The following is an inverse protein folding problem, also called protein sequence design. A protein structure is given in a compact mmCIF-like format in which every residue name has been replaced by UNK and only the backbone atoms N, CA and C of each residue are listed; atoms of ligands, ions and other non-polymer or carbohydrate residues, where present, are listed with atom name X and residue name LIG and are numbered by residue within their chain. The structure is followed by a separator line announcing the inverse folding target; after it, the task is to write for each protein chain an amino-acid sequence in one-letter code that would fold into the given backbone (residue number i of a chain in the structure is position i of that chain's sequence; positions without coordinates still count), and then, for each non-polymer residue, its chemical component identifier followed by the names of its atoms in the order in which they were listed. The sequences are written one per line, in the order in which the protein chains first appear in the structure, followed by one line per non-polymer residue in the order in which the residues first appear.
data_IF_736578978168
#
_entry.id   IF_736578978168
#
_cell.length_a   1.000
_cell.length_b   1.000
_cell.length_c   1.000
_cell.angle_alpha   90.00
_cell.angle_beta   90.00
_cell.angle_gamma   90.00
#
_symmetry.space_group_name_H-M   'P 1'
#
loop_
_entity.id
_entity.type
_entity.pdbx_description
1 polymer ?
#
# COMPACT_ATOMS: atom_id res chain seq x y z
N UNK A 1 20.37 -6.93 25.72
CA UNK A 1 20.79 -5.53 26.30
C UNK A 1 19.87 -4.79 26.65
N UNK A 2 19.46 -4.41 27.60
CA UNK A 2 18.89 -3.10 28.83
C UNK A 2 19.52 -2.33 27.96
N UNK A 3 19.39 -1.19 27.24
CA UNK A 3 19.43 0.29 27.25
C UNK A 3 19.61 0.95 28.94
N UNK A 4 20.74 1.29 29.28
CA UNK A 4 20.26 2.11 30.40
C UNK A 4 18.91 2.93 30.18
N UNK A 5 18.41 2.80 31.34
CA UNK A 5 17.00 3.48 32.01
C UNK A 5 17.93 5.06 31.49
N UNK A 6 18.86 5.44 31.67
CA UNK A 6 19.42 7.02 31.54
C UNK A 6 19.41 7.47 30.11
N UNK A 7 19.75 6.14 28.73
CA UNK A 7 19.66 6.91 27.83
C UNK A 7 18.75 7.40 27.11
N UNK A 8 17.63 6.31 27.51
CA UNK A 8 16.24 6.32 26.91
C UNK A 8 15.77 7.86 27.94
N UNK A 9 15.78 7.84 28.98
CA UNK A 9 15.75 9.44 29.87
C UNK A 9 16.21 10.61 28.87
N UNK A 10 17.24 10.26 28.95
CA UNK A 10 18.25 11.55 28.02
C UNK A 10 17.41 11.77 26.48
N UNK A 11 17.39 10.56 25.69
CA UNK A 11 16.89 10.74 24.34
C UNK A 11 14.90 10.99 24.56
N UNK A 12 14.31 10.95 25.41
CA UNK A 12 12.90 11.12 25.57
C UNK A 12 13.25 12.96 26.03
N UNK A 13 13.87 13.60 26.16
CA UNK A 13 14.08 15.03 27.11
C UNK A 13 14.87 15.80 25.97
N UNK A 14 15.15 15.51 25.07
CA UNK A 14 15.92 15.92 24.41
C UNK A 14 14.53 15.90 22.59
N UNK A 15 13.68 14.89 22.89
CA UNK A 15 12.40 14.95 21.78
C UNK A 15 11.44 15.81 22.08
N UNK A 16 11.25 15.87 23.66
CA UNK A 16 10.68 16.80 24.80
C UNK A 16 10.97 18.33 24.19
N UNK A 17 11.70 18.66 23.85
CA UNK A 17 12.71 20.44 23.57
C UNK A 17 12.21 20.13 22.44
N UNK A 18 12.11 19.08 21.13
CA UNK A 18 12.06 19.25 20.12
C UNK A 18 10.55 19.63 19.91
N UNK A 19 9.64 19.09 20.82
CA UNK A 19 7.99 19.07 20.69
C UNK A 19 8.05 20.48 21.00
N UNK A 20 8.46 21.42 21.81
CA UNK A 20 8.39 22.37 22.83
C UNK A 20 8.85 23.81 21.93
N UNK A 21 9.50 23.08 21.08
CA UNK A 21 10.22 24.31 20.02
C UNK A 21 9.39 25.27 19.01
N UNK A 22 9.09 26.44 18.23
CA UNK A 22 8.41 27.14 17.40
C UNK A 22 7.87 26.11 16.42
N UNK A 23 8.37 24.97 15.93
CA UNK A 23 8.45 23.83 14.87
C UNK A 23 7.28 23.36 15.22
N UNK A 24 7.46 23.04 16.29
CA UNK A 24 6.42 21.88 18.08
C UNK A 24 5.26 22.87 17.95
N UNK A 25 4.92 23.89 17.67
CA UNK A 25 3.44 24.48 18.06
C UNK A 25 2.79 23.92 16.87
N UNK A 26 3.37 23.58 15.63
CA UNK A 26 2.70 23.08 14.11
C UNK A 26 1.72 21.55 14.86
N UNK A 27 2.87 20.89 15.41
CA UNK A 27 3.05 19.12 15.60
C UNK A 27 2.02 19.51 17.12
N UNK A 28 2.03 20.63 18.01
CA UNK A 28 0.70 20.62 18.76
C UNK A 28 -0.67 20.89 18.37
N UNK A 29 -0.81 21.59 17.10
CA UNK A 29 -1.95 21.87 16.59
C UNK A 29 -2.60 20.22 16.04
N UNK A 30 -1.69 19.32 15.18
CA UNK A 30 -1.55 18.23 14.50
C UNK A 30 -2.23 17.22 15.96
N UNK A 31 -1.57 17.26 17.54
CA UNK A 31 -1.97 16.16 18.47
C UNK A 31 -3.05 16.75 18.63
N UNK A 32 -3.82 18.32 18.67
CA UNK A 32 -5.27 18.26 19.13
C UNK A 32 -6.31 17.57 17.94
N UNK A 33 -5.88 18.01 16.20
CA UNK A 33 -6.80 17.03 15.30
C UNK A 33 -6.97 15.79 16.01
N UNK A 34 -5.19 15.14 16.19
CA UNK A 34 -5.41 13.79 16.02
C UNK A 34 -6.23 13.03 17.58
N UNK A 35 -6.15 14.02 18.46
CA UNK A 35 -7.11 13.80 19.65
C UNK A 35 -9.15 14.13 19.09
N UNK A 36 -9.31 14.98 18.14
CA UNK A 36 -10.53 14.87 17.63
C UNK A 36 -11.05 14.04 16.64
N UNK A 37 -10.08 13.37 16.09
CA UNK A 37 -10.21 12.32 14.92
C UNK A 37 -10.11 11.25 15.68
N UNK A 38 -10.08 11.29 17.08
CA UNK A 38 -9.39 9.84 17.84
C UNK A 38 -8.79 8.55 17.30
N UNK A 39 -7.22 9.35 17.07
CA UNK A 39 -5.97 8.59 16.27
C UNK A 39 -4.92 8.27 17.09
N UNK A 40 -4.45 7.34 17.08
CA UNK A 40 -3.05 6.59 17.98
C UNK A 40 -2.06 6.53 17.50
N UNK A 41 -1.47 7.72 16.18
CA UNK A 41 -0.44 8.39 15.39
C UNK A 41 -0.48 8.94 15.00
N UNK A 42 0.60 10.10 15.61
CA UNK A 42 1.69 11.26 15.18
C UNK A 42 2.40 11.01 14.40
N UNK A 43 2.09 11.65 13.06
CA UNK A 43 2.85 11.67 11.63
C UNK A 43 4.02 13.14 12.12
N UNK A 44 5.01 12.69 11.64
CA UNK A 44 6.14 13.44 11.96
C UNK A 44 6.96 13.63 10.69
N UNK A 45 7.42 14.68 10.19
CA UNK A 45 8.16 15.21 9.11
C UNK A 45 9.10 15.35 9.01
N UNK A 46 10.73 14.40 8.73
CA UNK A 46 12.27 14.41 9.06
C UNK A 46 12.72 15.58 8.89
N UNK A 47 11.96 16.24 7.40
CA UNK A 47 12.58 17.88 7.42
C UNK A 47 13.02 18.32 8.55
N UNK A 48 11.84 18.23 9.64
CA UNK A 48 11.78 18.93 10.65
C UNK A 48 12.94 18.77 11.81
N UNK A 49 13.18 17.46 11.95
CA UNK A 49 14.01 16.86 12.79
C UNK A 49 15.53 16.84 12.20
N UNK A 50 15.39 17.52 10.75
CA UNK A 50 16.77 17.46 10.48
C UNK A 50 17.15 19.01 10.57
N UNK A 51 16.05 19.67 10.60
CA UNK A 51 16.39 21.50 11.33
C UNK A 51 16.53 21.83 12.72
N UNK A 52 16.29 20.32 13.68
CA UNK A 52 16.98 20.17 14.92
C UNK A 52 17.82 19.44 15.37
N UNK A 53 19.37 19.75 15.95
CA UNK A 53 20.20 19.33 16.36
C UNK A 53 20.59 17.77 15.40
N UNK A 54 20.52 17.88 14.09
CA UNK A 54 20.81 16.69 13.38
C UNK A 54 20.15 15.35 14.06
N UNK A 55 18.88 15.08 14.60
CA UNK A 55 18.26 14.12 15.03
C UNK A 55 18.17 13.09 14.23
N UNK A 56 17.52 13.42 12.62
CA UNK A 56 17.17 12.51 11.96
C UNK A 56 18.13 11.43 11.48
N UNK A 57 19.38 11.40 11.41
CA UNK A 57 20.01 10.56 10.79
C UNK A 57 20.44 9.90 12.15
N UNK A 58 20.29 10.00 13.52
CA UNK A 58 20.73 9.22 14.46
C UNK A 58 19.42 8.18 14.77
N UNK A 59 17.98 9.01 14.53
CA UNK A 59 16.60 8.32 14.35
C UNK A 59 16.51 6.86 13.46
N UNK A 60 17.19 7.36 12.07
CA UNK A 60 17.17 6.75 11.00
C UNK A 60 18.32 5.82 11.00
N UNK A 61 19.22 5.32 11.99
CA UNK A 61 20.26 4.40 12.29
C UNK A 61 19.76 3.76 13.78
N UNK A 62 19.07 4.27 14.65
CA UNK A 62 19.08 3.39 15.71
C UNK A 62 17.36 3.30 15.88
N UNK A 63 16.40 3.25 15.13
CA UNK A 63 15.06 3.73 15.21
C UNK A 63 14.61 2.76 16.37
N UNK A 64 14.58 1.63 16.59
CA UNK A 64 14.21 0.92 17.67
C UNK A 64 13.84 1.83 19.14
N UNK A 65 15.23 2.42 19.31
CA UNK A 65 15.31 3.12 20.97
C UNK A 65 14.77 4.47 21.09
N UNK A 66 15.02 5.11 19.27
CA UNK A 66 14.22 7.02 19.83
C UNK A 66 13.01 6.01 19.66
N UNK A 67 12.53 5.27 18.28
CA UNK A 67 10.79 5.30 18.35
C UNK A 67 9.94 5.21 19.62
N UNK A 68 10.57 4.44 20.71
CA UNK A 68 9.67 4.29 21.64
C UNK A 68 10.14 5.54 22.96
N UNK A 69 11.43 6.19 23.04
CA UNK A 69 11.45 7.56 23.53
C UNK A 69 10.68 8.59 23.17
N UNK A 70 10.54 8.53 22.11
CA UNK A 70 9.39 9.55 20.98
C UNK A 70 8.04 9.31 21.21
N UNK A 71 7.27 7.94 21.48
CA UNK A 71 6.15 7.75 21.68
C UNK A 71 5.93 8.21 22.82
N UNK A 72 6.84 7.42 24.45
CA UNK A 72 6.92 8.31 25.59
C UNK A 72 7.03 10.01 25.71
N UNK A 73 7.27 11.03 25.06
CA UNK A 73 7.66 12.22 24.97
C UNK A 73 5.90 12.54 24.41
N UNK A 74 5.96 12.09 23.36
CA UNK A 74 4.30 12.51 22.83
C UNK A 74 3.13 12.07 23.50
N UNK A 75 3.33 11.13 24.24
CA UNK A 75 2.37 10.44 25.24
C UNK A 75 1.65 11.54 26.49
N UNK A 76 3.48 11.78 27.19
CA UNK A 76 3.29 13.14 28.32
C UNK A 76 3.12 14.07 27.66
N UNK A 77 2.90 14.71 26.48
CA UNK A 77 2.35 15.79 25.81
C UNK A 77 0.86 16.20 25.84
N UNK A 78 0.57 14.85 25.35
CA UNK A 78 -1.37 14.34 24.91
C UNK A 78 -1.58 14.25 26.43
N UNK A 79 -0.78 13.70 27.48
CA UNK A 79 -1.65 13.72 28.76
C UNK A 79 -1.78 15.23 29.69
N UNK A 80 -0.42 15.90 28.87
CA UNK A 80 -0.93 17.32 29.84
C UNK A 80 -1.87 18.43 28.46
N UNK A 81 -2.16 18.24 27.76
CA UNK A 81 -3.33 18.83 26.90
C UNK A 81 -4.36 18.41 27.39
N UNK A 82 -4.85 16.49 27.07
CA UNK A 82 -6.05 16.07 27.98
C UNK A 82 -5.44 14.66 28.59
N UNK A 83 -5.30 14.55 29.74
CA UNK A 83 -5.66 13.47 30.54
C UNK A 83 -6.50 12.20 30.84
N UNK A 84 -7.74 12.64 30.16
CA UNK A 84 -8.57 11.39 29.59
C UNK A 84 -8.61 11.18 28.80
N UNK A 85 -8.25 11.28 27.73
CA UNK A 85 -8.06 10.38 26.39
C UNK A 85 -7.52 9.17 26.50
N UNK A 86 -6.20 9.03 27.26
CA UNK A 86 -5.31 7.68 27.30
C UNK A 86 -6.05 6.83 28.63
N UNK A 87 -6.61 5.93 28.55
CA UNK A 87 -6.70 4.60 29.66
C UNK A 87 -5.11 4.12 30.26
N UNK A 88 -5.10 3.90 31.01
CA UNK A 88 -3.61 3.24 31.83
C UNK A 88 -3.46 2.25 31.46
N UNK A 89 -2.14 2.64 31.00
CA UNK A 89 -1.24 1.92 30.00
C UNK A 89 -1.14 2.01 28.40
N UNK A 90 -1.90 3.02 27.55
CA UNK A 90 -2.38 3.02 25.99
C UNK A 90 -1.02 3.89 26.09
N UNK A 91 -0.09 3.62 25.06
CA UNK A 91 1.05 5.02 23.90
C UNK A 91 0.40 5.05 22.60
N UNK A 92 0.88 6.85 23.10
CA UNK A 92 0.59 7.27 21.43
C UNK A 92 1.78 6.86 20.65
N UNK A 93 1.48 6.07 19.30
CA UNK A 93 2.12 6.04 18.26
C UNK A 93 2.90 7.26 17.78
N UNK A 94 4.41 6.96 16.83
CA UNK A 94 4.68 8.05 15.72
C UNK A 94 4.93 7.42 14.57
N UNK A 95 4.45 7.70 13.91
CA UNK A 95 5.04 8.08 12.38
C UNK A 95 5.87 8.56 11.52
N UNK A 96 6.84 8.33 10.77
CA UNK A 96 7.20 9.02 10.42
C UNK A 96 7.40 9.01 8.61
N UNK A 97 7.09 11.05 7.85
CA UNK A 97 6.97 11.11 6.98
C UNK A 97 8.06 11.85 6.11
N UNK A 98 8.59 12.54 5.14
CA UNK A 98 9.14 13.27 4.65
C UNK A 98 10.15 12.44 3.01
N UNK A 99 11.13 13.53 2.89
CA UNK A 99 12.22 12.92 2.08
C UNK A 99 13.23 11.96 2.74
N UNK A 100 12.89 10.67 2.82
CA UNK A 100 14.02 9.96 2.97
C UNK A 100 15.43 10.29 2.21
N UNK A 101 16.01 10.82 1.85
CA UNK A 101 17.17 11.17 0.76
C UNK A 101 17.94 10.18 0.25
N UNK A 102 18.61 8.95 0.96
CA UNK A 102 19.39 8.23 0.97
C UNK A 102 19.04 6.80 1.61
N UNK A 103 17.58 7.11 1.68
CA UNK A 103 17.33 5.81 2.00
C UNK A 103 15.63 5.50 2.16
N UNK A 104 15.30 6.17 0.73
CA UNK A 104 14.49 5.72 -0.20
C UNK A 104 14.65 4.66 -0.88
N UNK A 105 14.12 3.86 -1.15
CA UNK A 105 14.87 2.27 -1.64
C UNK A 105 13.79 1.88 -2.28
N UNK A 106 13.93 0.88 -3.66
CA UNK A 106 13.18 -0.09 -4.14
C UNK A 106 13.08 -1.46 -3.10
N UNK A 107 12.13 -1.99 -3.66
CA UNK A 107 12.29 -3.75 -3.01
C UNK A 107 13.71 -4.30 -3.38
N UNK A 108 14.12 -3.97 -4.26
CA UNK A 108 15.41 -5.01 -5.10
C UNK A 108 16.99 -3.82 -4.17
N UNK A 109 16.48 -2.57 -4.29
CA UNK A 109 17.57 -2.03 -3.47
C UNK A 109 17.94 -2.51 -2.09
N UNK A 110 16.72 -2.89 -1.44
CA UNK A 110 17.23 -3.69 -0.05
C UNK A 110 17.43 -4.44 0.36
N UNK A 111 19.20 -3.99 0.44
CA UNK A 111 20.29 -5.40 0.42
C UNK A 111 20.59 -5.02 2.28
N UNK A 112 21.31 -5.83 2.30
CA UNK A 112 21.81 -6.56 4.18
C UNK A 112 22.58 -5.00 4.98
N UNK A 113 22.79 -4.06 3.98
CA UNK A 113 22.91 -2.56 4.57
C UNK A 113 22.25 -2.12 5.32
N UNK A 114 21.08 -2.36 5.03
CA UNK A 114 20.20 -1.68 5.90
C UNK A 114 19.61 -2.16 7.07
N UNK A 115 19.74 -3.34 6.63
CA UNK A 115 19.47 -4.12 8.66
C UNK A 115 19.39 -3.07 9.70
N UNK A 116 18.33 -3.32 10.45
CA UNK A 116 18.42 -2.20 11.93
C UNK A 116 17.66 -0.95 11.71
N UNK A 117 17.90 -0.44 10.27
CA UNK A 117 17.66 0.94 9.77
C UNK A 117 15.99 1.28 9.57
N UNK A 118 16.14 2.50 9.44
CA UNK A 118 15.27 2.99 8.68
C UNK A 118 14.85 3.32 7.60
N UNK A 119 14.24 2.77 6.89
CA UNK A 119 14.01 2.89 4.76
C UNK A 119 12.54 3.36 4.75
N UNK A 120 12.07 4.42 3.67
CA UNK A 120 11.38 4.24 3.04
C UNK A 120 11.39 3.12 1.81
N UNK A 121 10.58 2.42 1.65
CA UNK A 121 10.35 1.51 0.64
C UNK A 121 8.95 1.77 -0.24
N UNK A 122 9.15 2.11 -1.69
CA UNK A 122 8.23 2.43 -2.67
C UNK A 122 7.90 1.22 -3.57
N UNK A 123 6.32 1.23 -3.85
CA UNK A 123 6.21 -0.37 -4.28
C UNK A 123 4.26 -0.32 -4.69
N UNK A 124 4.49 -1.52 -5.27
CA UNK A 124 2.70 -1.49 -5.37
C UNK A 124 2.10 -3.13 -4.36
N UNK A 125 1.32 -2.73 -3.77
CA UNK A 125 0.98 -3.70 -2.92
C UNK A 125 0.62 -5.01 -3.70
N UNK A 126 1.05 -6.00 -3.67
CA UNK A 126 0.51 -7.37 -4.25
C UNK A 126 -0.46 -8.08 -3.95
N UNK A 127 -0.09 -8.13 -2.44
CA UNK A 127 -1.15 -9.12 -1.48
C UNK A 127 -1.16 -8.59 -0.31
N UNK A 128 -2.42 -8.80 0.29
CA UNK A 128 -2.95 -8.64 1.64
C UNK A 128 -3.31 -9.62 2.00
N UNK A 129 -2.59 -9.91 3.03
CA UNK A 129 -2.65 -11.45 4.50
C UNK A 129 -4.70 -11.00 5.38
N UNK A 130 -5.18 -11.77 5.86
CA UNK A 130 -6.31 -11.58 6.57
C UNK A 130 -5.76 -10.55 7.83
N UNK A 131 -6.61 -9.91 8.25
CA UNK A 131 -6.21 -9.42 9.59
C UNK A 131 -6.34 -10.42 10.63
N UNK A 132 -5.55 -10.31 11.39
CA UNK A 132 -5.05 -11.59 12.85
C UNK A 132 -4.96 -10.95 13.57
N UNK A 133 -5.89 -10.78 15.49
CA UNK A 133 -5.30 -10.17 16.50
C UNK A 133 -4.12 -11.11 17.06
N UNK A 134 -3.41 -10.34 17.36
CA UNK A 134 -2.12 -11.13 18.18
C UNK A 134 -1.89 -10.19 19.56
N UNK A 135 -1.86 -11.40 20.37
CA UNK A 135 -1.63 -11.00 21.69
C UNK A 135 -0.77 -10.25 22.43
N UNK A 136 -0.80 -8.82 22.78
CA UNK A 136 0.09 -8.36 23.73
C UNK A 136 0.62 -8.82 25.09
N UNK A 137 -0.76 -8.87 25.86
CA UNK A 137 -0.56 -9.10 27.53
C UNK A 137 -2.23 -10.27 27.32
N UNK A 138 -1.66 -11.27 28.54
CA UNK A 138 -2.60 -11.89 29.03
C UNK A 138 -2.79 -11.54 30.27
N UNK A 139 -4.04 -12.06 30.92
CA UNK A 139 -4.24 -11.92 32.18
C UNK A 139 -4.64 -13.23 32.78
N UNK A 140 -4.53 -13.56 33.41
CA UNK A 140 -5.17 -15.20 34.19
C UNK A 140 -5.60 -15.38 35.68
N UNK A 141 -6.38 -15.70 35.90
CA UNK A 141 -6.96 -15.61 37.30
C UNK A 141 -6.76 -17.24 37.87
N UNK A 142 -6.29 -17.19 39.02
CA UNK A 142 -6.29 -18.13 39.45
C UNK A 142 -7.41 -18.36 40.90
N UNK A 143 -8.38 -19.28 40.62
CA UNK A 143 -9.54 -19.33 41.36
C UNK A 143 -8.99 -20.08 42.87
N UNK A 144 -7.85 -20.45 43.35
CA UNK A 144 -7.25 -21.47 44.51
C UNK A 144 -6.99 -20.27 45.55
N UNK A 145 -5.78 -18.99 44.73
CA UNK A 145 -5.64 -17.74 45.51
C UNK A 145 -5.81 -16.87 45.34
N UNK A 146 -7.47 -16.39 44.27
CA UNK A 146 -8.11 -15.37 44.29
C UNK A 146 -7.10 -14.26 42.91
N UNK A 147 -5.76 -14.79 43.03
CA UNK A 147 -4.88 -13.75 41.96
C UNK A 147 -4.92 -13.44 40.95
N UNK A 148 -4.77 -12.22 40.13
CA UNK A 148 -4.56 -12.21 38.85
C UNK A 148 -2.89 -12.06 38.37
N UNK A 149 -2.78 -13.42 37.77
CA UNK A 149 -1.30 -13.48 36.90
C UNK A 149 -1.35 -13.03 35.72
N UNK A 150 -0.39 -11.62 35.54
CA UNK A 150 -0.32 -11.13 33.89
C UNK A 150 0.89 -11.36 33.10
N UNK A 151 1.00 -11.77 31.89
CA UNK A 151 2.31 -11.89 31.26
C UNK A 151 2.37 -11.44 29.83
N UNK A 152 3.10 -11.18 29.57
CA UNK A 152 3.28 -9.89 28.57
C UNK A 152 3.89 -10.80 27.08
N UNK A 153 3.58 -11.12 26.12
CA UNK A 153 3.84 -11.60 25.15
C UNK A 153 4.69 -10.24 24.19
N UNK A 154 5.96 -11.11 23.75
CA UNK A 154 6.83 -10.37 23.13
C UNK A 154 7.73 -11.01 22.18
N UNK A 155 7.33 -10.87 20.43
CA UNK A 155 7.79 -11.43 19.59
C UNK A 155 8.98 -10.81 18.53
N UNK A 156 9.71 -11.35 18.11
CA UNK A 156 10.90 -10.78 17.15
C UNK A 156 10.38 -10.09 16.59
N UNK A 157 9.30 -9.73 15.60
CA UNK A 157 8.82 -8.44 15.55
C UNK A 157 8.82 -7.62 16.04
N UNK A 158 8.87 -7.76 17.62
CA UNK A 158 7.96 -6.55 18.48
C UNK A 158 9.62 -5.58 18.65
N UNK A 159 9.66 -4.10 18.78
CA UNK A 159 10.83 -3.81 19.46
C UNK A 159 11.42 -3.45 20.43
N UNK A 160 10.46 -4.29 21.55
CA UNK A 160 11.17 -4.14 22.98
C UNK A 160 11.32 -5.83 23.50
N UNK A 161 12.70 -5.60 23.56
CA UNK A 161 12.99 -7.24 24.72
C UNK A 161 13.09 -8.71 24.22
N UNK A 162 13.53 -9.49 24.36
CA UNK A 162 13.58 -10.55 24.21
C UNK A 162 12.76 -11.40 23.45
N UNK A 163 12.19 -11.97 22.78
CA UNK A 163 11.46 -12.84 22.63
C UNK A 163 10.57 -13.42 23.48
N UNK A 164 9.48 -13.68 24.11
CA UNK A 164 8.78 -14.54 25.08
C UNK A 164 8.43 -15.90 24.71
N UNK A 165 8.90 -16.85 24.88
CA UNK A 165 7.53 -18.16 24.77
C UNK A 165 6.19 -17.50 24.71
N UNK A 166 5.29 -18.41 23.17
CA UNK A 166 3.84 -18.31 22.79
C UNK A 166 3.25 -19.47 23.75
N UNK A 167 3.55 -19.97 24.83
CA UNK A 167 2.77 -20.59 25.41
C UNK A 167 2.07 -20.17 26.36
N UNK A 168 0.92 -19.95 26.52
CA UNK A 168 0.00 -19.77 27.80
C UNK A 168 0.61 -20.07 28.82
N UNK A 169 0.59 -19.64 30.59
CA UNK A 169 0.89 -20.14 31.60
C UNK A 169 -0.37 -20.93 32.21
N UNK A 170 -0.35 -22.24 32.21
CA UNK A 170 -1.34 -23.22 32.98
C UNK A 170 -1.93 -23.19 33.81
N UNK A 171 -0.25 -23.30 35.09
CA UNK A 171 -0.08 -23.11 36.23
C UNK A 171 0.84 -22.04 36.90
N UNK A 172 0.33 -21.70 38.23
CA UNK A 172 0.73 -20.42 38.92
C UNK A 172 2.26 -21.65 39.44
N UNK A 173 2.75 -20.73 40.18
CA UNK A 173 4.78 -21.35 40.95
C UNK A 173 3.84 -22.61 41.91
N UNK A 174 2.77 -22.09 42.64
CA UNK A 174 2.34 -23.17 43.44
C UNK A 174 1.19 -24.65 43.07
N UNK A 175 1.43 -24.59 41.38
CA UNK A 175 1.22 -25.97 40.61
C UNK A 175 -0.72 -25.67 40.53
N UNK A 176 -1.30 -24.09 40.84
CA UNK A 176 -2.59 -24.01 40.84
C UNK A 176 -2.91 -23.85 39.32
N UNK A 177 -4.04 -24.35 39.38
CA UNK A 177 -4.37 -23.85 37.70
C UNK A 177 -5.10 -22.74 37.24
N UNK A 178 -4.76 -22.03 36.18
CA UNK A 178 -4.79 -21.07 35.86
C UNK A 178 -5.94 -20.88 34.85
N UNK A 179 -6.67 -19.95 34.96
CA UNK A 179 -7.82 -19.62 34.06
C UNK A 179 -7.64 -17.91 33.15
N UNK A 180 -7.68 -18.60 31.98
CA UNK A 180 -7.29 -17.24 30.93
C UNK A 180 -8.21 -16.49 31.09
N UNK A 181 -8.30 -15.27 31.83
CA UNK A 181 -10.02 -14.29 31.33
C UNK A 181 -9.75 -13.52 29.99
N UNK A 182 -10.23 -13.99 28.84
CA UNK A 182 -10.29 -13.33 27.59
C UNK A 182 -10.36 -11.84 27.82
N UNK A 183 -11.34 -11.19 28.26
CA UNK A 183 -11.74 -10.02 28.10
C UNK A 183 -10.89 -9.21 28.76
N UNK A 184 -9.78 -9.51 29.52
CA UNK A 184 -9.00 -8.54 30.15
C UNK A 184 -7.33 -8.71 29.61
N UNK A 185 -8.08 -9.36 28.93
CA UNK A 185 -6.38 -9.49 27.62
C UNK A 185 -6.34 -8.29 26.65
N UNK A 186 -4.87 -8.29 26.55
CA UNK A 186 -5.11 -7.10 25.31
C UNK A 186 -4.55 -7.62 24.03
N UNK A 187 -5.36 -7.25 22.95
CA UNK A 187 -5.18 -7.87 21.67
C UNK A 187 -4.41 -6.65 20.73
N UNK A 188 -3.58 -7.01 19.30
CA UNK A 188 -3.31 -6.07 18.78
C UNK A 188 -3.48 -6.48 17.40
N UNK A 189 -4.29 -5.71 16.37
CA UNK A 189 -4.31 -6.57 15.31
C UNK A 189 -3.09 -6.32 14.04
N UNK A 190 -2.67 -7.13 13.45
CA UNK A 190 -1.97 -7.50 12.90
C UNK A 190 -2.06 -8.18 11.37
N UNK A 191 -1.01 -7.73 10.58
CA UNK A 191 -1.36 -7.94 8.98
C UNK A 191 0.09 -7.89 8.53
N UNK A 192 -0.21 -9.04 7.69
CA UNK A 192 1.06 -8.95 6.55
C UNK A 192 0.73 -8.50 5.39
N UNK A 193 1.65 -7.79 4.32
CA UNK A 193 1.33 -7.19 2.99
C UNK A 193 2.61 -7.85 2.32
N UNK A 194 2.60 -7.97 0.76
CA UNK A 194 3.25 -8.41 0.32
C UNK A 194 3.29 -6.97 -1.05
N UNK A 195 4.58 -6.75 -1.10
CA UNK A 195 4.73 -5.37 -1.55
C UNK A 195 5.51 -5.81 -3.25
N UNK A 196 5.95 -5.15 -4.10
CA UNK A 196 6.69 -5.72 -5.54
C UNK A 196 7.40 -4.11 -6.19
N UNK A 197 8.05 -4.67 -6.74
CA UNK A 197 8.81 -2.98 -7.29
C UNK A 197 8.05 -2.45 -8.67
N UNK A 198 7.27 -1.12 -8.40
CA UNK A 198 7.14 -0.62 -9.67
C UNK A 198 7.67 -0.95 -10.98
N UNK A 199 7.07 -1.91 -12.04
CA UNK A 199 7.54 -1.95 -13.45
C UNK A 199 8.02 -1.27 -14.02
N UNK A 200 7.64 0.10 -13.58
CA UNK A 200 8.09 1.29 -14.60
C UNK A 200 10.22 1.43 -13.91
N UNK A 201 10.26 1.05 -13.35
CA UNK A 201 11.39 0.91 -12.42
C UNK A 201 12.08 -0.38 -12.72
N UNK A 202 11.65 -1.23 -13.08
CA UNK A 202 12.38 -2.11 -13.55
C UNK A 202 12.94 -2.79 -14.51
N UNK A 203 14.43 -3.10 -14.52
CA UNK A 203 15.44 -3.46 -15.81
C UNK A 203 14.50 -4.16 -16.71
N UNK A 204 14.54 -4.03 -18.09
CA UNK A 204 13.72 -4.51 -18.61
C UNK A 204 13.96 -6.52 -18.58
N UNK A 205 13.22 -7.08 -18.94
CA UNK A 205 14.01 -8.98 -18.67
C UNK A 205 14.57 -9.54 -17.25
N UNK A 206 14.41 -8.53 -16.71
CA UNK A 206 14.78 -9.53 -15.27
C UNK A 206 13.16 -9.81 -14.22
N UNK A 207 13.01 -10.72 -13.14
CA UNK A 207 11.73 -10.61 -12.87
C UNK A 207 11.72 -9.64 -11.32
N UNK A 208 10.52 -8.92 -11.13
CA UNK A 208 10.33 -8.02 -10.21
C UNK A 208 10.82 -8.81 -9.07
N UNK A 209 11.27 -7.99 -8.12
CA UNK A 209 11.44 -8.50 -6.34
C UNK A 209 10.70 -8.15 -5.73
N UNK A 210 9.88 -8.90 -4.48
CA UNK A 210 8.75 -8.72 -3.98
C UNK A 210 9.88 -8.49 -2.21
N UNK A 211 8.74 -7.63 -1.26
CA UNK A 211 9.27 -7.56 0.21
C UNK A 211 8.39 -7.87 0.99
N UNK A 212 8.39 -8.32 2.24
CA UNK A 212 6.90 -9.03 2.97
C UNK A 212 7.18 -7.50 4.02
N UNK A 213 5.86 -7.15 4.18
CA UNK A 213 5.91 -5.74 5.04
C UNK A 213 4.99 -6.44 6.11
N UNK A 214 5.44 -6.10 7.48
CA UNK A 214 4.35 -6.67 8.55
C UNK A 214 3.64 -4.74 8.95
N UNK A 215 2.34 -4.61 8.83
CA UNK A 215 1.25 -3.81 9.44
C UNK A 215 0.77 -4.19 10.83
N UNK A 216 0.76 -3.30 11.91
CA UNK A 216 0.11 -3.97 13.24
C UNK A 216 -0.41 -2.20 13.62
N UNK A 217 -1.91 -2.55 14.25
CA UNK A 217 -2.65 -1.12 15.07
C UNK A 217 -3.39 -0.54 14.18
N UNK A 218 -3.46 0.34 14.26
CA UNK A 218 -4.11 2.14 13.03
C UNK A 218 -3.52 1.47 11.49
N UNK A 219 -2.67 1.07 11.08
CA UNK A 219 -2.23 0.69 9.80
C UNK A 219 -2.63 -0.55 9.14
N UNK A 220 -3.24 -1.19 9.47
CA UNK A 220 -3.84 -2.33 9.31
C UNK A 220 -5.02 -2.12 8.21
N UNK A 221 -5.20 -2.37 7.11
CA UNK A 221 -6.15 -2.41 5.72
C UNK A 221 -6.31 -0.80 5.55
N UNK A 222 -5.16 -0.12 5.70
CA UNK A 222 -4.92 1.00 5.30
C UNK A 222 -4.76 1.36 3.26
N UNK A 223 -4.40 -0.48 2.87
CA UNK A 223 -3.83 0.06 1.37
C UNK A 223 -4.30 -1.42 0.88
N UNK A 224 -4.95 -1.69 -0.47
CA UNK A 224 -5.41 -2.36 -1.54
C UNK A 224 -4.41 -3.22 -1.99
N UNK A 225 -4.61 -4.45 -2.50
CA UNK A 225 -3.57 -4.61 -3.58
C UNK A 225 -4.07 -4.24 -4.92
N UNK A 226 -2.62 -3.67 -5.30
CA UNK A 226 -3.41 -2.74 -6.73
C UNK A 226 -2.72 -1.08 -6.35
N UNK A 227 -2.84 -0.83 -5.43
CA UNK A 227 -2.34 -0.07 -4.63
C UNK A 227 -0.99 0.63 -4.97
N UNK A 228 -0.31 1.55 -5.17
CA UNK A 228 0.94 2.50 -5.09
C UNK A 228 1.42 3.19 -4.35
N UNK A 229 2.35 2.55 -3.47
CA UNK A 229 2.43 2.99 -1.83
C UNK A 229 3.89 3.31 -1.79
N UNK A 230 4.10 3.99 -0.76
CA UNK A 230 5.61 4.40 -0.06
C UNK A 230 5.36 4.28 1.50
N UNK A 231 6.20 2.95 1.69
CA UNK A 231 5.91 2.26 3.03
C UNK A 231 7.36 2.71 4.39
N UNK A 232 7.55 3.68 4.84
CA UNK A 232 8.53 3.84 5.96
C UNK A 232 8.50 3.08 7.12
N UNK A 233 9.83 1.85 7.11
CA UNK A 233 9.18 1.01 8.00
C UNK A 233 11.00 0.75 8.77
N UNK A 234 10.94 0.05 9.91
CA UNK A 234 12.31 -0.83 10.01
C UNK A 234 12.61 -2.09 9.21
N UNK A 235 13.84 -2.51 8.63
CA UNK A 235 14.06 -3.19 8.07
C UNK A 235 14.68 -4.34 8.81
N UNK A 236 13.76 -5.57 9.49
CA UNK A 236 14.37 -6.71 10.49
C UNK A 236 14.67 -7.75 9.57
N UNK A 237 15.71 -8.96 9.78
CA UNK A 237 16.11 -10.02 9.52
C UNK A 237 15.51 -10.90 10.86
N UNK A 238 14.73 -12.44 9.97
CA UNK A 238 13.81 -12.95 11.01
C UNK A 238 14.77 -14.14 10.62
N UNK A 239 14.91 -14.92 12.01
CA UNK A 239 15.90 -16.27 11.66
C UNK A 239 14.49 -17.04 11.23
N UNK A 240 14.91 -18.10 9.94
CA UNK A 240 13.88 -19.02 9.59
C UNK A 240 13.89 -20.02 11.11
N UNK A 241 12.67 -20.48 11.48
CA UNK A 241 12.63 -22.06 11.93
C UNK A 241 12.53 -23.30 11.29
N UNK A 242 14.02 -23.88 11.28
CA UNK A 242 13.57 -25.40 10.73
C UNK A 242 14.20 -25.89 12.04
N UNK A 243 13.58 -27.57 11.74
CA UNK A 243 13.38 -28.44 12.69
C UNK A 243 14.80 -29.01 13.40
N UNK A 244 15.00 -28.46 14.45
CA UNK A 244 16.15 -28.91 14.40
C UNK A 244 17.88 -27.84 14.71
N UNK A 245 17.57 -26.84 13.84
CA UNK A 245 18.53 -26.18 14.36
C UNK A 245 18.46 -24.54 13.73
N UNK A 246 18.95 -23.19 13.71
CA UNK A 246 19.08 -21.87 13.29
C UNK A 246 19.91 -22.31 12.07
N UNK A 247 19.45 -21.88 10.90
CA UNK A 247 20.08 -21.72 9.19
C UNK A 247 20.84 -20.45 9.58
N UNK A 248 21.57 -20.14 8.96
CA UNK A 248 22.00 -19.04 8.63
C UNK A 248 21.61 -17.88 7.31
N UNK A 249 20.54 -18.61 6.86
CA UNK A 249 19.59 -17.72 6.02
C UNK A 249 18.50 -17.13 7.11
N UNK A 250 18.51 -15.87 7.06
CA UNK A 250 17.04 -15.39 7.69
C UNK A 250 16.34 -14.38 6.35
N UNK A 251 15.05 -14.71 6.75
CA UNK A 251 13.89 -14.19 6.35
C UNK A 251 14.25 -12.52 6.28
N UNK A 252 14.01 -11.88 5.65
CA UNK A 252 13.64 -10.22 5.64
C UNK A 252 12.50 -9.74 5.84
N UNK A 253 12.26 -8.70 6.45
CA UNK A 253 10.94 -8.20 6.86
C UNK A 253 10.68 -6.78 7.21
N UNK A 254 9.92 -6.06 6.24
CA UNK A 254 10.05 -4.52 6.89
C UNK A 254 8.75 -4.31 8.15
N UNK A 255 9.34 -3.79 9.16
CA UNK A 255 8.08 -3.69 10.20
C UNK A 255 7.60 -2.36 9.95
N UNK A 256 6.20 -2.08 9.45
CA UNK A 256 5.84 -0.61 8.48
C UNK A 256 5.33 0.54 10.00
N UNK A 257 5.99 1.63 10.00
CA UNK A 257 5.65 2.86 10.68
C UNK A 257 4.88 3.82 10.14
N UNK A 258 4.56 4.10 9.33
CA UNK A 258 3.81 4.66 8.22
C UNK A 258 3.72 4.09 6.96
N UNK A 259 2.60 4.33 6.37
CA UNK A 259 1.70 4.32 5.14
C UNK A 259 1.03 5.43 4.20
N UNK A 260 1.84 5.65 3.09
CA UNK A 260 1.67 6.42 2.18
C UNK A 260 1.45 6.07 1.34
N UNK A 261 -0.08 6.57 1.22
CA UNK A 261 -0.61 5.96 -0.51
C UNK A 261 -0.16 7.00 -1.48
N UNK A 262 0.59 6.70 -2.45
CA UNK A 262 0.86 7.83 -3.37
C UNK A 262 -0.28 7.92 -4.63
N UNK A 263 -0.95 7.25 -4.57
CA UNK A 263 -2.48 7.77 -4.92
C UNK A 263 -3.24 8.41 -4.44
N UNK A 264 -3.12 9.10 -3.15
CA UNK A 264 -3.94 9.83 -2.27
C UNK A 264 -4.31 11.41 -3.07
N UNK A 265 -3.74 11.76 -3.39
CA UNK A 265 -3.49 12.95 -4.48
C UNK A 265 -5.19 12.27 -5.84
N UNK A 266 -5.73 11.15 -5.92
CA UNK A 266 -6.59 11.11 -6.97
C UNK A 266 -8.09 11.28 -5.81
N UNK A 267 -7.51 11.09 -4.64
CA UNK A 267 -9.16 10.76 -3.99
C UNK A 267 -9.42 11.80 -2.94
N UNK A 268 -9.04 12.41 -2.85
CA UNK A 268 -9.12 13.74 -1.94
C UNK A 268 -7.97 14.98 -2.12
N UNK A 269 -7.76 15.56 -3.17
CA UNK A 269 -6.87 16.21 -3.37
C UNK A 269 -7.35 17.60 -2.42
N UNK A 270 -6.13 18.26 -1.63
CA UNK A 270 -6.45 19.26 -0.76
C UNK A 270 -6.94 20.64 -1.98
N UNK A 271 -7.65 21.03 -2.52
CA UNK A 271 -8.00 21.88 -3.32
C UNK A 271 -7.93 23.37 -2.64
N UNK A 272 -7.16 24.02 -3.61
CA UNK A 272 -7.17 25.49 -3.60
C UNK A 272 -7.87 26.34 -4.26
N UNK A 273 -8.16 27.34 -4.11
CA UNK A 273 -8.98 28.43 -4.45
C UNK A 273 -8.15 28.71 -5.76
N UNK A 274 -7.40 28.82 -6.16
CA UNK A 274 -6.67 28.48 -7.90
C UNK A 274 -7.12 27.13 -8.61
N UNK A 275 -6.89 26.06 -7.51
CA UNK A 275 -6.90 24.52 -8.19
C UNK A 275 -8.41 25.45 -9.54
N UNK A 276 -9.89 25.37 -7.89
CA UNK A 276 -10.73 24.91 -8.81
C UNK A 276 -11.29 26.42 -9.76
N UNK A 277 -10.57 27.30 -10.14
CA UNK A 277 -10.62 28.20 -11.13
C UNK A 277 -10.05 27.56 -12.23
N UNK A 278 -8.77 26.72 -12.39
CA UNK A 278 -7.72 26.22 -13.21
C UNK A 278 -8.67 25.00 -13.68
N UNK A 279 -9.37 24.40 -12.89
CA UNK A 279 -10.62 22.77 -12.95
C UNK A 279 -11.27 23.58 -13.72
N UNK A 280 -12.22 24.74 -13.13
CA UNK A 280 -13.29 25.36 -14.33
C UNK A 280 -12.49 25.78 -15.92
N UNK A 281 -11.82 26.30 -16.43
CA UNK A 281 -10.91 26.61 -17.64
C UNK A 281 -10.36 25.46 -18.04
N UNK A 282 -10.15 24.56 -17.37
CA UNK A 282 -9.76 22.83 -17.91
C UNK A 282 -11.40 22.07 -18.82
N UNK A 283 -12.14 22.59 -17.72
CA UNK A 283 -13.72 21.76 -17.87
C UNK A 283 -14.38 22.65 -18.93
N UNK A 284 -13.92 23.54 -19.17
CA UNK A 284 -14.48 24.14 -20.58
C UNK A 284 -14.10 24.32 -22.03
N UNK A 285 -12.95 22.90 -21.54
CA UNK A 285 -11.89 22.56 -22.81
C UNK A 285 -11.86 21.16 -23.21
N UNK A 286 -12.73 20.96 -24.92
CA UNK A 286 -13.13 19.86 -25.89
C UNK A 286 -12.05 19.09 -25.53
N UNK A 287 -10.69 18.78 -25.30
CA UNK A 287 -9.28 18.24 -25.18
C UNK A 287 -9.21 17.31 -23.90
N UNK A 288 -10.13 17.57 -22.43
CA UNK A 288 -10.34 17.15 -21.19
C UNK A 288 -9.82 15.60 -21.00
N UNK A 289 -10.36 14.72 -22.64
CA UNK A 289 -10.17 13.15 -22.36
C UNK A 289 -9.02 12.60 -22.80
N UNK A 290 -8.47 13.31 -23.56
CA UNK A 290 -7.21 12.96 -23.99
C UNK A 290 -6.24 12.85 -23.03
N UNK A 291 -5.90 14.33 -22.32
CA UNK A 291 -5.33 14.13 -20.71
C UNK A 291 -5.09 13.22 -20.02
N UNK A 292 -6.11 12.33 -19.70
CA UNK A 292 -6.42 11.37 -18.43
C UNK A 292 -6.50 10.26 -19.14
N UNK A 293 -6.02 9.82 -20.64
CA UNK A 293 -6.17 8.42 -21.05
C UNK A 293 -4.81 7.66 -20.12
N UNK A 294 -3.88 8.07 -19.75
CA UNK A 294 -2.75 7.80 -19.57
C UNK A 294 -2.69 7.02 -18.48
N UNK A 295 -3.11 5.71 -18.45
CA UNK A 295 -3.15 4.47 -17.24
C UNK A 295 -4.00 3.66 -17.26
N UNK A 296 -2.90 2.41 -17.56
CA UNK A 296 -3.38 1.11 -17.59
C UNK A 296 -2.59 0.07 -17.27
N UNK A 297 -3.16 -0.80 -16.30
CA UNK A 297 -2.34 -1.54 -15.46
C UNK A 297 -2.75 -3.42 -15.84
N UNK A 298 -2.33 -3.79 -16.25
CA UNK A 298 -2.99 -5.61 -16.76
C UNK A 298 -2.91 -6.81 -15.40
N UNK A 299 -4.06 -6.52 -14.81
CA UNK A 299 -4.34 -7.41 -14.26
C UNK A 299 -5.53 -8.65 -14.90
N UNK A 300 -5.54 -9.67 -14.39
CA UNK A 300 -6.47 -11.09 -15.09
C UNK A 300 -8.11 -9.87 -14.48
N UNK A 301 -8.69 -9.97 -15.59
CA UNK A 301 -10.35 -9.56 -15.75
C UNK A 301 -10.92 -9.54 -14.44
N UNK A 302 -11.21 -11.13 -14.13
CA UNK A 302 -11.73 -11.09 -12.80
C UNK A 302 -11.39 -12.09 -11.60
N UNK A 303 -12.15 -12.35 -10.64
CA UNK A 303 -11.35 -12.66 -9.19
C UNK A 303 -11.14 -14.38 -9.42
N UNK A 304 -10.22 -14.37 -8.82
CA UNK A 304 -9.42 -15.83 -8.80
C UNK A 304 -8.84 -16.41 -7.36
N UNK A 305 -9.33 -18.16 -7.53
CA UNK A 305 -9.19 -18.45 -6.14
C UNK A 305 -7.54 -18.76 -5.94
N UNK A 306 -7.04 -18.30 -4.75
CA UNK A 306 -5.37 -18.65 -5.10
C UNK A 306 -5.51 -19.53 -2.85
N UNK A 307 -4.25 -19.90 -3.12
CA UNK A 307 -3.95 -20.59 -1.26
C UNK A 307 -3.30 -20.10 -0.63
N UNK A 308 -3.43 -19.40 0.44
CA UNK A 308 -2.55 -18.79 1.64
C UNK A 308 -1.06 -19.81 1.75
N UNK A 309 -0.24 -19.43 1.56
CA UNK A 309 1.37 -20.75 1.77
C UNK A 309 1.45 -20.77 3.22
N UNK A 310 0.93 -19.98 3.98
CA UNK A 310 1.13 -19.79 5.62
C UNK A 310 0.34 -20.34 6.06
N UNK A 311 -1.20 -20.63 5.82
CA UNK A 311 -2.18 -21.17 6.57
C UNK A 311 -2.71 -22.55 5.40
N UNK A 312 -2.93 -22.32 4.40
CA UNK A 312 -3.88 -23.84 3.43
C UNK A 312 -5.09 -23.30 3.25
N UNK A 313 -5.08 -21.29 3.39
CA UNK A 313 -6.57 -21.29 3.20
C UNK A 313 -6.92 -21.13 2.05
N UNK A 314 -8.19 -20.81 1.34
CA UNK A 314 -8.65 -21.23 -0.15
C UNK A 314 -8.51 -18.94 0.34
N UNK A 315 -8.17 -18.24 -0.67
CA UNK A 315 -8.82 -16.92 -1.06
C UNK A 315 -9.40 -16.52 -2.14
N UNK A 316 -9.83 -15.70 -2.67
CA UNK A 316 -10.61 -14.77 -3.47
C UNK A 316 -9.92 -13.66 -3.65
N UNK A 317 -8.67 -13.80 -4.53
CA UNK A 317 -8.38 -12.48 -5.07
C UNK A 317 -8.74 -11.48 -6.24
N UNK A 318 -9.12 -10.36 -6.24
CA UNK A 318 -9.99 -9.56 -6.81
C UNK A 318 -9.17 -9.24 -8.46
N UNK A 319 -10.11 -9.07 -9.50
CA UNK A 319 -9.75 -9.22 -10.86
C UNK A 319 -9.93 -7.51 -11.07
N UNK A 320 -9.48 -7.18 -12.13
CA UNK A 320 -8.84 -5.56 -12.86
C UNK A 320 -10.31 -5.03 -12.70
N UNK A 321 -11.76 -5.97 -13.04
CA UNK A 321 -12.86 -5.18 -13.36
C UNK A 321 -13.64 -5.02 -11.73
N UNK A 322 -13.03 -5.89 -10.25
CA UNK A 322 -13.61 -5.99 -9.10
C UNK A 322 -12.73 -4.48 -8.33
N UNK A 323 -11.38 -4.64 -8.44
CA UNK A 323 -10.49 -3.03 -8.62
C UNK A 323 -10.98 -1.78 -8.78
N UNK A 324 -11.62 -1.77 -10.23
CA UNK A 324 -12.44 -0.82 -10.77
C UNK A 324 -13.75 -0.54 -10.36
N UNK A 325 -14.18 -0.94 -9.77
CA UNK A 325 -15.24 -0.81 -8.71
C UNK A 325 -15.71 1.22 -8.88
N UNK A 326 -16.40 0.94 -9.68
CA UNK A 326 -17.21 2.66 -9.70
C UNK A 326 -15.40 3.64 -10.41
N UNK A 327 -15.04 3.20 -11.31
CA UNK A 327 -13.78 3.58 -12.37
C UNK A 327 -14.42 2.90 -13.67
N UNK A 328 -13.42 3.56 -14.37
CA UNK A 328 -13.27 2.77 -16.22
C UNK A 328 -12.40 1.55 -16.19
N UNK A 329 -12.44 0.73 -16.57
CA UNK A 329 -11.70 -0.22 -17.22
C UNK A 329 -11.63 -0.09 -19.26
N UNK A 330 -10.51 -0.26 -19.66
CA UNK A 330 -10.53 -0.17 -20.63
C UNK A 330 -9.47 -1.37 -20.70
N UNK A 331 -9.77 -1.93 -22.03
CA UNK A 331 -9.61 -3.65 -22.70
C UNK A 331 -9.43 -3.15 -24.25
N UNK A 332 -8.04 -4.03 -24.34
CA UNK A 332 -7.68 -3.92 -26.01
C UNK A 332 -7.92 -5.05 -26.10
N UNK A 333 -7.82 -5.51 -27.76
CA UNK A 333 -8.09 -6.64 -28.68
C UNK A 333 -9.37 -7.35 -27.71
N UNK A 334 -10.44 -6.34 -27.66
CA UNK A 334 -11.70 -6.88 -27.12
C UNK A 334 -11.90 -8.52 -27.80
N UNK A 335 -11.40 -8.40 -29.25
CA UNK A 335 -11.87 -9.92 -30.47
C UNK A 335 -11.57 -10.95 -29.46
N UNK A 336 -10.23 -10.99 -29.45
CA UNK A 336 -9.06 -12.09 -28.66
C UNK A 336 -9.57 -12.61 -27.18
N UNK A 337 -10.71 -12.38 -26.84
CA UNK A 337 -10.82 -13.22 -25.34
C UNK A 337 -11.53 -14.01 -24.91
N UNK A 338 -10.67 -15.00 -24.44
CA UNK A 338 -11.54 -16.48 -24.10
C UNK A 338 -12.89 -16.65 -23.18
N UNK A 339 -13.35 -17.43 -23.84
CA UNK A 339 -14.72 -17.76 -24.02
C UNK A 339 -15.07 -17.59 -22.25
N UNK A 340 -14.49 -17.88 -21.31
CA UNK A 340 -14.87 -17.97 -19.73
C UNK A 340 -14.73 -16.34 -19.91
N UNK A 341 -14.09 -15.39 -20.34
CA UNK A 341 -14.07 -13.81 -20.16
C UNK A 341 -14.98 -13.36 -20.43
N UNK A 342 -15.66 -13.76 -21.25
CA UNK A 342 -16.84 -13.29 -22.40
C UNK A 342 -18.09 -13.36 -21.20
N UNK A 343 -18.03 -14.31 -21.09
CA UNK A 343 -19.38 -15.12 -20.14
C UNK A 343 -18.71 -13.93 -18.57
N UNK A 344 -18.10 -13.81 -18.15
CA UNK A 344 -17.90 -12.78 -17.00
C UNK A 344 -17.73 -11.60 -17.24
N UNK A 345 -17.69 -11.09 -18.70
CA UNK A 345 -17.88 -9.37 -18.67
C UNK A 345 -19.19 -9.32 -19.09
N UNK A 346 -20.14 -10.53 -19.98
CA UNK A 346 -21.49 -10.65 -19.87
C UNK A 346 -22.21 -10.16 -18.30
N UNK A 347 -22.04 -10.89 -17.35
CA UNK A 347 -22.43 -11.01 -15.97
C UNK A 347 -22.39 -9.59 -15.01
N UNK A 348 -20.72 -9.20 -15.28
CA UNK A 348 -20.72 -7.84 -15.14
C UNK A 348 -20.89 -7.06 -15.56
N UNK A 349 -21.22 -6.67 -17.06
CA UNK A 349 -21.76 -5.35 -17.90
C UNK A 349 -23.67 -5.51 -17.33
N UNK A 350 -24.10 -6.59 -17.73
CA UNK A 350 -25.61 -6.45 -17.33
C UNK A 350 -26.11 -6.48 -15.54
N UNK A 351 -25.31 -7.34 -14.30
CA UNK A 351 -25.54 -7.59 -12.95
C UNK A 351 -24.55 -5.98 -11.91
N UNK A 352 -23.75 -5.81 -13.20
CA UNK A 352 -22.49 -5.00 -11.95
C UNK A 352 -21.73 -5.57 -10.81
N UNK A 353 -22.01 -6.88 -11.16
CA UNK A 353 -21.23 -7.72 -10.02
C UNK A 353 -20.83 -9.08 -10.62
N UNK A 354 -19.63 -9.70 -10.39
CA UNK A 354 -19.15 -11.16 -10.28
C UNK A 354 -19.18 -12.02 -9.55
N UNK A 355 -20.01 -13.05 -9.77
CA UNK A 355 -20.58 -13.86 -9.08
C UNK A 355 -19.61 -15.61 -9.36
N UNK A 356 -18.44 -16.02 -7.93
CA UNK A 356 -17.64 -16.96 -7.93
C UNK A 356 -18.07 -18.45 -7.63
N UNK A 357 -17.92 -19.22 -8.05
CA UNK A 357 -18.09 -20.97 -7.67
C UNK A 357 -17.07 -21.15 -7.91
N UNK A 358 -16.16 -21.38 -6.91
CA UNK A 358 -14.76 -22.03 -7.57
C UNK A 358 -14.28 -22.30 -5.95
N UNK A 359 -13.81 -23.88 -6.13
CA UNK A 359 -13.26 -24.67 -5.09
C UNK A 359 -13.85 -24.30 -3.65
N UNK A 360 -15.11 -24.14 -3.77
CA UNK A 360 -16.19 -24.46 -2.26
C UNK A 360 -16.14 -22.87 -1.53
N UNK A 361 -16.01 -21.90 -2.68
CA UNK A 361 -16.14 -20.73 -2.30
C UNK A 361 -17.28 -20.10 -3.14
N UNK A 362 -18.53 -19.54 -2.24
CA UNK A 362 -19.56 -19.22 -3.30
C UNK A 362 -19.54 -17.40 -2.60
N UNK A 363 -18.98 -16.84 -3.42
CA UNK A 363 -19.21 -15.46 -3.08
C UNK A 363 -19.48 -14.60 -4.11
N UNK A 364 -20.32 -13.64 -4.36
CA UNK A 364 -20.61 -12.28 -5.01
C UNK A 364 -19.95 -11.56 -4.85
N UNK A 365 -19.34 -10.60 -5.62
CA UNK A 365 -18.28 -8.91 -5.41
C UNK A 365 -19.04 -8.15 -6.80
N UNK A 366 -19.06 -7.10 -6.05
CA UNK A 366 -19.57 -5.64 -6.71
C UNK A 366 -18.44 -5.76 -7.89
N UNK A 367 -18.76 -4.65 -8.93
CA UNK A 367 -17.86 -4.76 -10.00
C UNK A 367 -18.72 -3.27 -10.48
N UNK A 368 -19.23 -1.73 -10.59
CA UNK A 368 -19.78 -1.16 -11.12
C UNK A 368 -18.93 -0.45 -11.77
N UNK A 369 -18.30 -0.91 -12.73
CA UNK A 369 -17.53 -0.34 -13.25
C UNK A 369 -17.99 0.32 -15.05
N UNK A 370 -17.57 1.28 -15.37
CA UNK A 370 -17.71 1.55 -17.28
C UNK A 370 -16.38 0.86 -17.70
N UNK A 371 -16.99 0.28 -19.02
CA UNK A 371 -16.15 -0.29 -19.85
C UNK A 371 -15.78 0.02 -21.42
N UNK A 372 -14.50 0.55 -21.54
CA UNK A 372 -13.95 1.04 -22.70
C UNK A 372 -13.52 -0.45 -23.17
N UNK A 373 -13.96 -0.41 -24.77
CA UNK A 373 -13.28 -1.70 -25.40
C UNK A 373 -12.90 -1.40 -26.87
N UNK A 374 -11.37 -1.55 -27.26
CA UNK A 374 -10.92 -1.59 -28.74
C UNK A 374 -11.41 -3.12 -29.03
N UNK A 375 -11.73 -3.01 -30.64
CA UNK A 375 -11.72 -4.65 -30.89
C UNK A 375 -11.41 -4.44 -32.96
N UNK A 376 -10.81 -5.63 -33.11
CA UNK A 376 -10.36 -5.45 -34.59
C UNK A 376 -11.35 -6.26 -35.46
N UNK A 377 -11.90 -6.01 -36.47
CA UNK A 377 -12.42 -6.59 -37.71
C UNK A 377 -11.61 -7.86 -37.48
N UNK A 378 -12.88 -9.07 -38.01
CA UNK A 378 -12.26 -11.01 -37.92
C UNK A 378 -10.84 -10.48 -39.04
N UNK A 379 -10.70 -10.04 -40.68
CA UNK A 379 -10.44 -10.03 -41.61
C UNK A 379 -9.11 -9.18 -41.55
N UNK A 380 -9.27 -8.41 -40.53
CA UNK A 380 -8.19 -7.54 -40.50
C UNK A 380 -8.30 -5.81 -41.31
N UNK A 381 -9.76 -6.14 -42.52
CA UNK A 381 -9.97 -4.86 -42.96
C UNK A 381 -11.76 -4.95 -42.69
N UNK A 382 -12.53 -4.46 -42.32
CA UNK A 382 -14.09 -3.35 -42.09
C UNK A 382 -14.62 -3.46 -43.33
N UNK A 383 -15.48 -4.75 -43.90
CA UNK A 383 -16.41 -4.73 -45.32
C UNK A 383 -17.61 -3.84 -44.80
N UNK A 384 -17.75 -3.12 -45.69
CA UNK A 384 -19.18 -2.41 -45.10
C UNK A 384 -20.55 -2.95 -45.71
N UNK A 385 -19.82 -4.05 -46.56
CA UNK A 385 -21.23 -4.96 -47.17
C UNK A 385 -21.92 -5.55 -45.98
N UNK A 386 -21.41 -5.73 -45.05
CA UNK A 386 -21.67 -7.12 -43.81
C UNK A 386 -22.16 -5.86 -42.41
N UNK A 387 -22.58 -6.45 -42.05
CA UNK A 387 -23.46 -5.97 -40.99
C UNK A 387 -22.49 -6.30 -39.63
N UNK A 388 -22.43 -4.65 -38.48
CA UNK A 388 -21.58 -4.82 -37.38
C UNK A 388 -20.51 -6.36 -37.26
N UNK A 389 -22.25 -6.70 -36.37
CA UNK A 389 -21.72 -7.93 -35.46
C UNK A 389 -20.54 -9.20 -36.19
N UNK A 390 -21.13 -9.46 -37.36
CA UNK A 390 -20.13 -10.27 -38.33
C UNK A 390 -18.97 -9.70 -38.73
N UNK A 391 -18.54 -8.77 -38.87
CA UNK A 391 -17.50 -7.75 -39.00
C UNK A 391 -16.66 -8.29 -38.20
N UNK A 392 -17.03 -8.58 -36.50
CA UNK A 392 -16.43 -7.99 -35.14
C UNK A 392 -15.96 -9.66 -34.82
N UNK A 393 -17.39 -9.99 -34.90
CA UNK A 393 -17.31 -11.68 -34.66
C UNK A 393 -17.59 -11.61 -33.21
N UNK A 394 -18.54 -10.97 -32.72
CA UNK A 394 -19.31 -11.12 -31.31
C UNK A 394 -20.22 -11.28 -31.01
N UNK A 395 -20.90 -11.85 -30.37
CA UNK A 395 -22.76 -12.43 -30.53
C UNK A 395 -23.14 -10.95 -30.12
N UNK A 396 -24.29 -10.63 -30.41
CA UNK A 396 -25.64 -9.56 -30.41
C UNK A 396 -25.24 -9.18 -28.95
N UNK A 397 -25.84 -10.70 -28.11
CA UNK A 397 -26.19 -10.19 -26.84
C UNK A 397 -25.06 -9.31 -25.85
N UNK A 398 -23.41 -9.11 -26.28
CA UNK A 398 -22.33 -8.57 -25.77
C UNK A 398 -22.75 -7.32 -26.42
N UNK A 399 -22.99 -6.83 -28.04
CA UNK A 399 -23.14 -5.91 -28.66
C UNK A 399 -24.27 -4.83 -28.15
N UNK A 400 -25.18 -4.99 -27.74
CA UNK A 400 -26.01 -4.54 -27.16
C UNK A 400 -26.11 -4.15 -25.74
N UNK A 401 -25.02 -4.22 -25.35
CA UNK A 401 -24.74 -3.95 -23.66
C UNK A 401 -23.83 -2.41 -24.10
N UNK A 402 -23.37 -2.54 -25.24
CA UNK A 402 -22.59 -1.52 -25.42
C UNK A 402 -23.50 -0.05 -25.54
N UNK A 403 -23.62 0.89 -25.28
CA UNK A 403 -24.86 2.08 -25.33
C UNK A 403 -23.91 3.04 -26.70
N UNK A 404 -22.74 2.76 -26.99
CA UNK A 404 -22.14 3.51 -28.36
C UNK A 404 -21.01 2.59 -28.76
N UNK A 405 -21.29 2.91 -29.97
CA UNK A 405 -20.21 1.55 -30.80
C UNK A 405 -19.84 2.77 -31.69
N UNK A 406 -18.36 2.87 -32.09
CA UNK A 406 -17.90 4.04 -32.69
C UNK A 406 -17.22 2.86 -33.49
N UNK A 407 -17.90 2.62 -35.25
CA UNK A 407 -16.87 2.28 -36.51
C UNK A 407 -15.66 3.29 -36.56
N UNK A 408 -13.89 3.23 -36.53
CA UNK A 408 -12.90 3.67 -36.75
C UNK A 408 -13.03 3.15 -38.34
N UNK A 409 -12.88 3.42 -39.19
CA UNK A 409 -12.67 3.11 -40.71
C UNK A 409 -11.39 3.95 -41.69
N UNK A 410 -10.50 2.93 -41.88
CA UNK A 410 -9.16 3.52 -42.34
C UNK A 410 -9.71 4.02 -43.67
N UNK A 411 -9.65 5.80 -44.25
CA UNK A 411 -10.44 6.17 -45.28
C UNK A 411 -9.11 6.34 -45.75
N UNK A 412 -8.70 6.13 -47.08
CA UNK A 412 -7.15 6.19 -48.07
C UNK A 412 -7.87 7.70 -48.44
N UNK A 413 -7.40 8.64 -47.97
CA UNK A 413 -7.92 10.10 -48.79
C UNK A 413 -6.71 11.11 -48.74
N UNK A 414 -5.62 11.32 -49.60
CA UNK A 414 -4.43 11.57 -50.21
C UNK A 414 -4.15 12.87 -49.45
N UNK A 415 -5.38 13.21 -48.69
CA UNK A 415 -5.46 14.80 -48.47
C UNK A 415 -5.24 14.92 -46.39
N UNK A 416 -5.88 14.16 -46.44
CA UNK A 416 -5.97 13.39 -45.04
C UNK A 416 -4.46 13.03 -44.37
N UNK A 417 -3.97 11.96 -44.96
CA UNK A 417 -3.12 11.08 -45.00
C UNK A 417 -1.71 12.13 -45.25
N UNK A 418 -1.99 13.11 -45.85
CA UNK A 418 -0.45 14.36 -46.09
C UNK A 418 -0.61 15.09 -44.48
N UNK A 419 -2.32 15.49 -43.85
CA UNK A 419 -2.35 15.97 -42.75
C UNK A 419 -1.89 15.48 -41.66
N UNK A 420 -1.96 14.20 -41.54
CA UNK A 420 -1.68 13.04 -40.07
C UNK A 420 -0.32 12.92 -40.19
N UNK A 421 0.37 12.76 -41.84
CA UNK A 421 1.86 12.77 -41.57
C UNK A 421 2.47 14.00 -41.04
N UNK A 422 2.32 14.89 -41.82
CA UNK A 422 2.83 16.29 -41.00
C UNK A 422 2.54 16.44 -39.82
N UNK A 423 1.38 15.89 -39.01
CA UNK A 423 1.50 16.32 -37.19
C UNK A 423 2.02 15.24 -36.78
N UNK A 424 2.09 13.81 -37.12
CA UNK A 424 2.81 12.87 -36.84
C UNK A 424 4.66 13.45 -36.60
N UNK A 425 5.16 14.07 -37.64
CA UNK A 425 6.43 14.62 -37.98
C UNK A 425 6.52 15.66 -37.02
N UNK A 426 5.46 16.12 -37.15
CA UNK A 426 5.20 17.62 -36.45
C UNK A 426 5.71 17.22 -34.53
N UNK A 427 4.50 16.16 -34.22
CA UNK A 427 5.14 15.50 -33.03
C UNK A 427 6.37 14.89 -32.61
N UNK A 428 6.97 14.26 -33.72
CA UNK A 428 8.14 13.84 -33.58
C UNK A 428 9.38 14.67 -33.61
N UNK A 429 9.25 15.78 -34.54
CA UNK A 429 10.58 16.92 -34.34
C UNK A 429 10.50 17.55 -32.82
N UNK A 430 9.36 17.95 -32.33
CA UNK A 430 8.70 18.31 -31.07
C UNK A 430 10.09 17.55 -29.84
N UNK A 431 10.30 16.30 -29.89
CA UNK A 431 10.89 15.72 -28.92
C UNK A 431 12.25 15.63 -29.09
N UNK A 432 12.51 16.35 -30.21
CA UNK A 432 13.85 16.12 -30.01
C UNK A 432 15.22 16.91 -29.69
N UNK A 433 15.07 18.16 -28.51
CA UNK A 433 15.31 18.85 -28.00
C UNK A 433 15.76 18.83 -26.74
N UNK A 434 15.57 17.68 -26.06
CA UNK A 434 15.71 17.53 -24.58
C UNK A 434 17.02 16.17 -24.43
N UNK A 435 17.25 15.85 -25.14
CA UNK A 435 18.42 14.59 -24.55
C UNK A 435 19.06 14.65 -25.70
N UNK A 436 20.67 15.69 -25.34
CA UNK A 436 21.61 15.70 -25.78
C UNK A 436 23.03 16.40 -25.03
N UNK A 437 22.79 15.58 -23.69
CA UNK A 437 24.41 15.61 -23.35
C UNK A 437 25.52 15.72 -24.18
N UNK A 438 26.46 16.44 -24.26
CA UNK A 438 27.56 16.47 -24.54
C UNK A 438 28.81 15.04 -25.14
N UNK A 439 28.50 15.04 -26.33
CA UNK A 439 29.51 13.93 -27.28
C UNK A 439 30.38 14.92 -28.20
N UNK A 440 31.76 15.55 -27.52
CA UNK A 440 33.28 15.51 -28.03
C UNK A 440 33.26 14.79 -29.60
N UNK A 441 33.49 15.59 -30.63
CA UNK A 441 34.08 14.74 -31.47
C UNK A 441 34.40 15.85 -33.04
N UNK A 442 36.00 16.58 -32.44
CA UNK A 442 36.49 17.14 -33.60
C UNK A 442 36.37 16.17 -34.59
N UNK A 443 35.98 16.95 -35.93
CA UNK A 443 36.86 16.57 -36.80
C UNK A 443 36.78 17.57 -38.39
N UNK A 444 37.06 17.60 -38.85
CA UNK A 444 37.60 18.73 -40.09
C UNK A 444 36.18 20.03 -40.18
#
# INVERSE_FOLDING_TARGET
MDVSEEVRAAHKRELLAFLENDVGRMYMDDVKTMINHKRRRLIVDISDLHSFRDLAPRILRNPVEYMQAFSDAVTDLVHRIDGKYLKEGETVLVGFEGPFVSRRVTPRELLSEFIGSMVCVEGIVTKCSLVRPKVVKSVHFCPSTEKFTTREYRDITSNMGLPTGSVYPTRDENGNLLVTEYGLCQYKDHQTLSMQEMPENSAPGQLPRTVDIIVEDDLVDSCKPGDRVAIVGVYKAIPGKSKGGVNGVFRTVLVANNVSLLNKEANAPIYTPEDLKNIKKIAGRDDTFDLLGRGSSGVGLTAAVTSDQETGERRLEAGAMVLADRGVVCIDEFDKMNDQDRVAIHEVMEQQTVTIAKAGIHASLNARCSVVAAANPIYGTYDRSLTPTKNIGLPDSLLSRFDLLFIVLDQMDPDIDRQISDHVLRIHRYRSTFDGGKCHNSYR
#
